data_IF_664858038289
#
_entry.id   IF_664858038289
#
_cell.length_a   1.000
_cell.length_b   1.000
_cell.length_c   1.000
_cell.angle_alpha   90.00
_cell.angle_beta   90.00
_cell.angle_gamma   90.00
#
_symmetry.space_group_name_H-M   'P 1'
#
loop_
_entity.id
_entity.type
_entity.pdbx_description
1 polymer ?
#
# COMPACT_ATOMS: atom_id res chain seq x y z
N UNK A 1 -14.97 18.23 -23.26
CA UNK A 1 -14.61 17.49 -21.75
C UNK A 1 -13.54 18.10 -20.90
N UNK A 2 -13.76 19.01 -19.61
CA UNK A 2 -12.68 19.13 -18.70
C UNK A 2 -12.08 18.24 -17.79
N UNK A 3 -11.06 18.03 -17.58
CA UNK A 3 -10.17 17.64 -16.41
C UNK A 3 -11.11 16.87 -15.13
N UNK A 4 -11.73 18.28 -14.61
CA UNK A 4 -12.77 18.20 -13.68
C UNK A 4 -13.97 17.30 -13.79
N UNK A 5 -14.76 17.32 -15.09
CA UNK A 5 -15.77 16.29 -15.54
C UNK A 5 -15.45 15.21 -15.76
N UNK A 6 -14.06 14.69 -15.95
CA UNK A 6 -13.38 13.48 -16.42
C UNK A 6 -13.59 12.44 -15.06
N UNK A 7 -12.45 13.47 -14.15
CA UNK A 7 -12.35 13.44 -12.81
C UNK A 7 -13.79 12.62 -11.93
N UNK A 8 -15.37 12.71 -12.49
CA UNK A 8 -15.99 12.44 -12.22
C UNK A 8 -17.04 11.26 -12.75
N UNK A 9 -16.58 10.61 -13.64
CA UNK A 9 -16.71 9.84 -14.91
C UNK A 9 -16.43 8.61 -13.76
N UNK A 10 -17.42 7.42 -13.81
CA UNK A 10 -17.39 6.37 -13.05
C UNK A 10 -16.32 5.54 -13.56
N UNK A 11 -14.95 5.31 -12.50
CA UNK A 11 -13.75 4.37 -12.87
C UNK A 11 -14.14 3.04 -13.42
N UNK A 12 -15.48 2.39 -12.67
CA UNK A 12 -15.38 1.34 -12.48
C UNK A 12 -16.33 0.85 -14.14
N UNK A 13 -17.01 1.38 -14.46
CA UNK A 13 -18.15 2.00 -15.78
C UNK A 13 -16.63 1.72 -16.78
N UNK A 14 -16.16 2.95 -16.76
CA UNK A 14 -14.94 3.25 -17.19
C UNK A 14 -14.04 1.58 -17.86
N UNK A 15 -13.77 1.38 -16.87
CA UNK A 15 -12.78 -0.05 -17.04
C UNK A 15 -13.38 -1.01 -17.47
N UNK A 16 -15.13 -1.75 -17.60
CA UNK A 16 -15.61 -2.11 -17.87
C UNK A 16 -15.67 -2.09 -19.54
N UNK A 17 -16.28 -1.45 -19.80
CA UNK A 17 -16.27 -0.40 -21.20
C UNK A 17 -14.72 -1.05 -22.22
N UNK A 18 -13.50 -0.50 -21.25
CA UNK A 18 -12.34 -1.09 -22.12
C UNK A 18 -12.22 -2.73 -22.00
N UNK A 19 -13.15 -3.45 -21.30
CA UNK A 19 -13.13 -5.03 -21.55
C UNK A 19 -12.63 -5.54 -20.01
N UNK A 20 -12.19 -4.83 -18.89
CA UNK A 20 -11.79 -5.52 -17.50
C UNK A 20 -12.66 -5.37 -16.38
N UNK A 21 -12.84 -6.86 -15.84
CA UNK A 21 -14.25 -7.11 -14.97
C UNK A 21 -13.02 -7.26 -13.91
N UNK A 22 -13.79 -7.08 -12.59
CA UNK A 22 -13.54 -6.95 -11.30
C UNK A 22 -12.91 -8.14 -10.95
N UNK A 23 -11.99 -9.27 -10.56
CA UNK A 23 -11.43 -10.16 -9.77
C UNK A 23 -12.17 -10.57 -8.80
N UNK A 24 -12.37 -9.72 -7.89
CA UNK A 24 -12.76 -9.44 -6.58
C UNK A 24 -13.63 -8.41 -5.85
N UNK A 25 -14.55 -8.06 -5.29
CA UNK A 25 -15.22 -7.00 -5.08
C UNK A 25 -15.70 -7.32 -3.61
N UNK A 26 -15.40 -6.27 -2.31
CA UNK A 26 -15.23 -6.32 -1.60
C UNK A 26 -15.86 -4.78 -1.17
N UNK A 27 -17.09 -4.59 -0.34
CA UNK A 27 -17.71 -3.55 0.04
C UNK A 27 -17.20 -1.94 -1.41
N UNK A 28 -16.67 -1.17 -1.19
CA UNK A 28 -16.32 -0.08 -2.41
C UNK A 28 -15.28 -0.53 -3.17
N UNK A 29 -14.64 -1.45 -2.83
CA UNK A 29 -13.28 -1.81 -3.26
C UNK A 29 -13.66 -3.11 -4.14
N UNK A 30 -13.02 -2.42 -5.66
CA UNK A 30 -12.86 -3.66 -6.79
C UNK A 30 -11.26 -3.59 -7.31
N UNK A 31 -11.15 -4.93 -7.35
CA UNK A 31 -9.83 -5.19 -7.42
C UNK A 31 -9.96 -5.97 -8.99
N UNK A 32 -8.72 -5.85 -9.82
CA UNK A 32 -8.61 -5.95 -11.27
C UNK A 32 -7.53 -6.93 -11.27
N UNK A 33 -7.12 -7.54 -12.00
CA UNK A 33 -5.31 -7.97 -12.91
C UNK A 33 -5.51 -5.98 -13.34
N UNK A 34 -4.72 -5.83 -13.15
CA UNK A 34 -3.88 -4.64 -13.32
C UNK A 34 -4.19 -4.02 -15.06
N UNK A 35 -4.51 -3.10 -15.69
CA UNK A 35 -4.31 -3.00 -16.58
C UNK A 35 -3.25 -2.46 -17.00
N UNK A 36 -2.35 -1.78 -16.59
CA UNK A 36 -1.43 -1.26 -16.87
C UNK A 36 -0.05 -2.41 -16.62
N UNK A 37 -0.20 -3.09 -16.45
CA UNK A 37 0.97 -4.57 -16.70
C UNK A 37 0.68 -5.75 -16.22
N UNK A 38 1.24 -6.73 -17.37
CA UNK A 38 0.76 -8.33 -17.07
C UNK A 38 1.16 -8.64 -15.59
N UNK A 39 0.17 -9.45 -14.81
CA UNK A 39 0.11 -9.92 -13.61
C UNK A 39 -0.54 -10.95 -13.70
N UNK A 40 -0.33 -12.22 -12.58
CA UNK A 40 -0.82 -13.14 -11.80
C UNK A 40 -1.64 -13.28 -11.28
N UNK A 41 -2.02 -12.06 -9.97
CA UNK A 41 -2.39 -11.97 -8.77
C UNK A 41 -2.83 -10.50 -8.67
N UNK A 42 -4.32 -10.21 -8.95
CA UNK A 42 -4.68 -8.88 -8.89
C UNK A 42 -4.07 -7.93 -7.59
N UNK A 43 -3.61 -6.72 -8.43
CA UNK A 43 -2.77 -5.56 -7.65
C UNK A 43 -4.06 -4.20 -7.71
N UNK A 44 -4.94 -4.55 -8.68
CA UNK A 44 -5.48 -3.28 -8.90
C UNK A 44 -6.43 -2.92 -8.48
N UNK A 45 -6.55 -1.80 -7.31
CA UNK A 45 -8.13 -1.69 -6.41
C UNK A 45 -8.74 -0.16 -6.88
N UNK A 46 -10.15 -0.37 -7.18
CA UNK A 46 -10.46 1.16 -7.56
C UNK A 46 -11.45 1.06 -6.11
N UNK A 47 -11.81 1.98 -5.43
CA UNK A 47 -12.25 2.75 -4.46
C UNK A 47 -13.56 3.10 -4.99
N UNK A 48 -14.43 2.62 -5.66
CA UNK A 48 -15.75 3.71 -6.01
C UNK A 48 -16.46 4.60 -5.50
N UNK A 49 -16.19 4.77 -3.71
CA UNK A 49 -16.67 6.09 -3.02
C UNK A 49 -15.39 7.22 -3.13
N UNK A 50 -14.50 7.12 -3.06
CA UNK A 50 -13.48 7.89 -3.92
C UNK A 50 -13.69 7.87 -5.21
N UNK A 51 -13.55 7.79 -6.04
CA UNK A 51 -13.50 7.38 -7.91
C UNK A 51 -12.04 7.58 -7.78
N UNK A 52 -11.22 6.54 -6.75
CA UNK A 52 -9.86 6.79 -7.31
C UNK A 52 -9.37 5.27 -7.24
N UNK A 53 -8.44 5.15 -8.17
CA UNK A 53 -7.41 3.65 -8.57
C UNK A 53 -6.20 4.07 -7.48
N UNK A 54 -5.69 2.50 -7.03
CA UNK A 54 -4.54 2.63 -6.43
C UNK A 54 -3.95 0.83 -6.90
N UNK A 55 -2.86 0.65 -7.39
CA UNK A 55 -2.14 -0.77 -7.95
C UNK A 55 -0.94 -0.74 -6.94
N UNK A 56 -1.17 -2.21 -6.32
CA UNK A 56 -0.41 -2.65 -5.31
C UNK A 56 1.29 -2.68 -5.88
N UNK A 57 1.18 -3.35 -6.97
CA UNK A 57 2.46 -3.70 -7.63
C UNK A 57 3.17 -2.44 -7.48
N UNK A 58 2.43 -1.82 -8.50
CA UNK A 58 3.32 -0.74 -8.97
C UNK A 58 3.37 0.95 -7.91
N UNK A 59 2.40 0.64 -6.87
CA UNK A 59 2.53 1.64 -5.83
C UNK A 59 2.36 3.10 -6.64
N UNK A 60 1.26 3.29 -7.89
CA UNK A 60 0.60 3.92 -8.42
C UNK A 60 -0.40 4.11 -7.79
N UNK A 61 -1.70 5.38 -7.81
CA UNK A 61 -2.75 5.70 -7.78
C UNK A 61 -3.50 6.99 -8.16
N UNK A 62 -4.61 7.29 -8.59
CA UNK A 62 -5.00 8.68 -8.80
C UNK A 62 -6.67 8.51 -9.37
N UNK A 63 -7.05 9.23 -10.14
CA UNK A 63 -8.33 9.90 -10.57
C UNK A 63 -8.30 9.11 -11.89
N UNK A 64 -9.54 8.94 -12.47
CA UNK A 64 -9.24 8.71 -14.52
C UNK A 64 -8.37 9.18 -15.22
N UNK A 65 -8.41 10.13 -15.18
CA UNK A 65 -7.01 10.80 -16.07
C UNK A 65 -6.03 10.45 -15.46
N UNK A 66 -5.55 10.27 -14.30
CA UNK A 66 -4.54 9.99 -14.39
C UNK A 66 -4.20 8.10 -14.55
N UNK A 67 -5.15 7.42 -14.77
CA UNK A 67 -5.39 5.96 -15.14
C UNK A 67 -5.48 6.13 -16.68
N UNK A 68 -5.90 7.38 -16.95
CA UNK A 68 -6.06 7.16 -18.68
C UNK A 68 -4.57 7.42 -19.79
N UNK A 69 -3.93 8.88 -18.14
CA UNK A 69 -2.49 9.10 -19.46
C UNK A 69 -1.45 7.84 -19.39
N UNK A 70 -1.90 6.96 -18.48
CA UNK A 70 -0.86 6.05 -18.06
C UNK A 70 -1.09 4.76 -19.02
N UNK A 71 -2.55 4.18 -18.86
CA UNK A 71 -2.65 3.16 -20.15
C UNK A 71 -2.95 3.71 -21.23
N UNK A 72 -3.15 4.57 -21.94
CA UNK A 72 -3.39 5.25 -23.19
C UNK A 72 -1.89 5.74 -23.81
N UNK A 73 -1.49 6.29 -22.39
CA UNK A 73 0.21 6.42 -23.09
C UNK A 73 0.49 7.84 -23.87
N UNK A 74 -0.79 8.80 -23.40
CA UNK A 74 -0.92 9.88 -24.02
C UNK A 74 -1.12 11.39 -22.96
N UNK A 75 -1.17 12.37 -23.69
CA UNK A 75 -1.24 13.60 -22.80
C UNK A 75 -2.59 13.63 -22.23
N UNK A 76 -2.82 14.84 -20.96
CA UNK A 76 -4.01 14.36 -20.63
C UNK A 76 -4.85 15.71 -21.81
N UNK A 77 -4.62 16.16 -22.80
CA UNK A 77 -5.34 17.07 -24.04
C UNK A 77 -5.86 15.78 -24.88
N UNK A 78 -5.01 14.93 -25.50
CA UNK A 78 -5.27 13.57 -26.11
C UNK A 78 -6.09 12.82 -25.21
N UNK A 79 -5.96 12.66 -23.76
CA UNK A 79 -6.82 11.89 -23.36
C UNK A 79 -8.23 12.30 -23.03
N UNK A 80 -8.05 13.59 -22.82
CA UNK A 80 -9.86 14.29 -23.16
C UNK A 80 -10.69 14.20 -24.22
N UNK A 81 -9.97 14.30 -25.52
CA UNK A 81 -10.49 14.26 -26.82
C UNK A 81 -11.05 12.46 -26.96
N UNK A 82 -10.10 11.76 -26.29
CA UNK A 82 -11.09 10.48 -26.46
C UNK A 82 -11.69 10.20 -25.69
N UNK A 83 -12.42 10.65 -24.63
CA UNK A 83 -13.31 10.55 -23.66
C UNK A 83 -14.41 11.30 -24.52
N UNK A 84 -14.14 12.29 -25.64
CA UNK A 84 -15.28 13.30 -25.83
C UNK A 84 -15.46 12.32 -27.74
N UNK A 85 -14.61 11.62 -28.18
CA UNK A 85 -14.87 11.02 -29.05
C UNK A 85 -16.35 9.92 -29.82
N UNK A 86 -16.22 9.88 -30.65
CA UNK A 86 -17.58 9.59 -31.45
C UNK A 86 -17.74 7.86 -31.22
N UNK A 87 -16.26 7.28 -30.68
CA UNK A 87 -16.73 5.90 -30.45
C UNK A 87 -16.71 5.45 -28.59
N UNK A 88 -16.92 6.90 -28.19
CA UNK A 88 -17.23 6.76 -26.64
C UNK A 88 -18.81 7.80 -26.58
N UNK A 89 -19.65 6.79 -26.76
CA UNK A 89 -21.23 7.53 -26.29
C UNK A 89 -21.15 7.88 -24.98
N UNK A 90 -20.50 8.34 -24.03
CA UNK A 90 -20.82 9.01 -22.99
C UNK A 90 -21.69 9.30 -23.05
N UNK A 91 -23.07 8.41 -22.89
CA UNK A 91 -24.46 9.05 -22.84
C UNK A 91 -24.29 9.14 -20.90
N UNK A 92 -24.91 10.75 -20.71
CA UNK A 92 -24.86 10.45 -19.46
C UNK A 92 -26.38 9.50 -18.95
N UNK A 93 -26.11 9.06 -18.95
CA UNK A 93 -26.93 7.88 -18.02
C UNK A 93 -26.92 9.13 -16.60
N UNK A 94 -27.75 9.14 -16.20
CA UNK A 94 -27.67 9.69 -14.43
C UNK A 94 -27.64 8.44 -13.89
N UNK A 95 -26.20 8.62 -12.80
CA UNK A 95 -26.10 7.07 -12.04
C UNK A 95 -27.62 6.42 -11.94
N UNK A 96 -27.53 5.12 -12.34
CA UNK A 96 -28.56 4.07 -11.49
C UNK A 96 -28.42 4.61 -10.29
N UNK A 97 -29.11 4.99 -9.09
CA UNK A 97 -29.25 5.26 -8.06
C UNK A 97 -29.26 3.63 -7.29
N UNK A 98 -27.90 3.32 -7.69
CA UNK A 98 -27.73 2.32 -6.38
C UNK A 98 -27.96 2.91 -4.97
N UNK A 99 -29.25 2.63 -4.61
CA UNK A 99 -29.00 3.33 -3.27
C UNK A 99 -27.86 3.69 -2.47
N UNK A 100 -27.58 4.58 -1.91
CA UNK A 100 -26.32 4.45 -0.74
C UNK A 100 -26.87 3.53 0.02
N UNK A 101 -26.71 2.70 0.74
CA UNK A 101 -26.49 1.64 1.14
C UNK A 101 -25.72 2.33 2.28
N UNK A 102 -25.99 2.87 3.11
CA UNK A 102 -25.22 3.86 4.48
C UNK A 102 -24.16 2.53 5.17
N UNK A 103 -23.36 2.63 4.30
CA UNK A 103 -22.51 1.07 4.66
C UNK A 103 -20.87 2.76 4.68
N UNK A 104 -21.30 3.21 6.11
CA UNK A 104 -20.29 3.50 7.21
C UNK A 104 -18.79 2.23 6.75
N UNK A 105 -17.86 3.18 6.21
CA UNK A 105 -17.23 3.63 6.86
C UNK A 105 -15.61 3.70 5.43
N UNK A 106 -15.25 4.78 5.52
CA UNK A 106 -13.45 4.75 5.37
C UNK A 106 -12.43 3.37 5.90
N UNK A 107 -12.27 2.77 4.67
CA UNK A 107 -11.50 1.56 5.10
C UNK A 107 -9.92 2.31 5.29
N UNK A 108 -9.74 3.72 5.81
CA UNK A 108 -8.44 4.17 6.48
C UNK A 108 -8.42 3.45 8.20
N UNK A 109 -7.55 3.32 7.88
CA UNK A 109 -6.54 2.57 9.41
C UNK A 109 -6.29 3.94 10.64
N UNK A 110 -7.23 4.09 11.19
CA UNK A 110 -6.35 5.02 12.41
C UNK A 110 -6.53 4.40 13.57
N UNK A 111 -4.51 5.03 13.87
CA UNK A 111 -3.99 4.64 15.03
C UNK A 111 -4.82 5.10 15.77
N UNK A 112 -5.01 4.00 17.05
CA UNK A 112 -5.44 5.01 18.88
C UNK A 112 -4.65 4.61 19.62
N UNK A 113 -3.55 3.51 20.00
CA UNK A 113 -2.57 4.16 20.67
C UNK A 113 -1.88 2.94 20.25
N UNK A 114 -0.61 3.22 21.32
CA UNK A 114 0.82 2.01 21.04
C UNK A 114 1.49 1.74 22.25
N UNK A 115 1.33 0.58 22.87
CA UNK A 115 2.25 0.33 23.79
C UNK A 115 3.09 -0.88 23.50
N UNK A 116 3.72 -1.44 24.85
CA UNK A 116 4.78 -2.43 24.85
C UNK A 116 3.90 -3.70 24.32
N UNK A 117 4.54 -4.93 23.45
CA UNK A 117 4.16 -6.38 23.12
C UNK A 117 3.60 -6.91 24.19
N UNK A 118 2.30 -7.76 24.91
CA UNK A 118 1.06 -7.94 25.89
C UNK A 118 0.29 -8.86 25.59
N UNK A 119 0.19 -8.84 24.12
CA UNK A 119 -1.43 -9.24 24.24
C UNK A 119 -0.35 -11.20 23.72
N UNK A 120 -1.00 -11.61 24.09
CA UNK A 120 -0.55 -13.11 24.20
C UNK A 120 -0.92 -13.80 22.56
N UNK A 121 -1.43 -13.45 21.75
CA UNK A 121 -1.47 -13.44 20.16
C UNK A 121 -1.11 -13.32 19.25
N UNK A 122 -0.04 -11.62 19.48
CA UNK A 122 0.84 -11.11 19.20
C UNK A 122 2.05 -12.07 19.76
N UNK A 123 2.54 -12.54 20.62
CA UNK A 123 3.55 -13.01 21.25
C UNK A 123 3.80 -14.65 20.63
N UNK A 124 3.04 -15.15 20.76
CA UNK A 124 2.05 -16.47 19.61
C UNK A 124 3.00 -16.49 18.10
N UNK A 125 2.13 -15.03 17.83
CA UNK A 125 2.73 -15.35 16.46
C UNK A 125 3.83 -14.27 16.28
N UNK A 126 5.04 -14.08 16.69
CA UNK A 126 6.31 -13.68 16.84
C UNK A 126 7.05 -14.90 17.10
N UNK A 127 6.50 -15.87 18.03
CA UNK A 127 7.47 -17.17 18.41
C UNK A 127 7.16 -18.17 16.92
N UNK A 128 5.96 -18.19 16.43
CA UNK A 128 5.47 -18.79 15.27
C UNK A 128 6.85 -18.42 14.28
N UNK A 129 6.93 -17.21 14.10
CA UNK A 129 7.63 -16.68 13.34
C UNK A 129 9.30 -16.57 13.59
N UNK A 130 9.33 -17.18 14.52
CA UNK A 130 11.14 -17.03 15.03
C UNK A 130 11.43 -15.88 15.49
N UNK A 131 11.22 -14.63 15.72
CA UNK A 131 11.79 -13.61 16.50
C UNK A 131 11.83 -13.63 17.59
N UNK A 132 13.26 -13.36 17.97
CA UNK A 132 13.31 -13.20 19.33
C UNK A 132 12.58 -12.48 19.87
N UNK A 133 12.30 -12.24 21.14
CA UNK A 133 11.23 -11.54 21.70
C UNK A 133 12.06 -9.74 21.94
N UNK A 134 13.44 -9.83 22.65
CA UNK A 134 14.02 -8.82 22.35
C UNK A 134 14.05 -7.80 21.14
N UNK A 135 14.59 -8.38 20.40
CA UNK A 135 14.46 -7.87 18.81
C UNK A 135 13.25 -7.43 18.54
N UNK A 136 11.71 -8.20 18.91
CA UNK A 136 10.65 -7.60 18.75
C UNK A 136 10.31 -6.30 19.47
N UNK A 137 10.77 -6.45 20.89
CA UNK A 137 10.56 -5.30 21.75
C UNK A 137 11.20 -4.03 21.44
N UNK A 138 12.26 -4.10 20.92
CA UNK A 138 13.13 -2.85 20.15
C UNK A 138 12.77 -2.10 18.90
N UNK A 139 11.69 -3.33 18.00
CA UNK A 139 11.57 -2.37 17.22
C UNK A 139 10.33 -2.43 16.63
N UNK A 140 9.19 -3.10 17.04
CA UNK A 140 8.12 -3.70 17.22
C UNK A 140 7.14 -2.82 18.31
N UNK A 141 5.48 -2.06 18.22
CA UNK A 141 4.77 -1.43 19.32
C UNK A 141 3.24 -2.93 19.17
N UNK A 142 2.93 -2.92 20.06
CA UNK A 142 1.41 -3.29 19.68
C UNK A 142 0.88 -2.23 19.64
N UNK A 143 0.11 -2.07 18.51
CA UNK A 143 -0.79 -0.89 17.91
C UNK A 143 -1.85 -1.36 17.84
N UNK A 144 -3.13 -0.53 18.58
CA UNK A 144 -4.21 -0.83 18.48
C UNK A 144 -4.95 0.44 17.41
N UNK A 145 -5.36 0.02 16.44
CA UNK A 145 -6.18 0.85 15.58
C UNK A 145 -8.13 0.01 15.15
N UNK A 146 -8.48 1.34 14.58
CA UNK A 146 -9.66 1.66 13.96
C UNK A 146 -9.32 0.87 12.68
N UNK A 147 -10.62 0.16 11.96
CA UNK A 147 -10.94 0.02 10.54
C UNK A 147 -12.50 0.08 10.65
N UNK A 148 -13.06 1.34 10.48
CA UNK A 148 -14.25 1.37 10.53
C UNK A 148 -14.97 1.73 12.05
N UNK A 149 -15.87 1.13 12.32
CA UNK A 149 -16.10 0.88 13.48
C UNK A 149 -15.76 -0.01 14.64
N UNK A 150 -15.02 -0.71 14.01
CA UNK A 150 -13.66 -1.73 14.81
C UNK A 150 -12.58 -1.59 15.00
N UNK A 151 -12.58 -1.99 16.53
CA UNK A 151 -10.99 -1.40 16.79
C UNK A 151 -10.51 -3.17 17.28
N UNK A 152 -8.95 -3.11 16.65
CA UNK A 152 -7.98 -4.06 16.56
C UNK A 152 -7.05 -3.92 17.06
N UNK A 153 -5.95 -5.05 17.02
CA UNK A 153 -5.19 -4.93 17.49
C UNK A 153 -3.79 -5.97 16.55
N UNK A 154 -2.25 -4.98 16.23
CA UNK A 154 -1.35 -6.13 15.84
C UNK A 154 0.20 -5.25 15.88
N UNK A 155 0.76 -5.97 15.25
CA UNK A 155 2.52 -5.61 15.50
C UNK A 155 2.21 -4.37 14.64
N UNK A 156 3.07 -3.32 15.08
CA UNK A 156 3.45 -2.03 13.94
C UNK A 156 4.71 -2.20 14.23
N UNK A 157 5.22 -1.69 13.19
CA UNK A 157 6.84 -0.98 12.35
C UNK A 157 6.45 -0.13 12.01
N UNK A 158 7.24 1.20 12.70
CA UNK A 158 6.94 2.65 12.42
C UNK A 158 7.69 2.94 11.35
N UNK A 159 6.92 3.79 10.15
CA UNK A 159 7.96 4.29 8.99
C UNK A 159 8.19 5.67 9.55
N UNK A 160 9.14 6.16 8.86
CA UNK A 160 9.98 7.26 8.89
C UNK A 160 8.94 8.88 8.79
N UNK A 161 7.65 8.53 8.04
CA UNK A 161 6.98 9.68 8.29
C UNK A 161 5.80 8.83 9.28
N UNK A 162 6.01 8.28 10.48
CA UNK A 162 5.01 8.87 11.58
C UNK A 162 3.95 7.29 11.48
N UNK A 163 3.54 6.59 10.09
CA UNK A 163 2.87 5.63 10.15
C UNK A 163 3.41 4.66 10.39
N UNK A 164 2.53 3.35 10.20
CA UNK A 164 2.88 2.13 10.80
C UNK A 164 2.46 0.73 9.75
N UNK A 165 3.60 0.07 9.52
CA UNK A 165 3.35 -1.34 9.33
C UNK A 165 2.83 -2.64 9.83
N UNK A 166 1.40 -2.81 9.46
CA UNK A 166 0.47 -3.42 10.81
C UNK A 166 0.78 -4.87 10.36
N UNK A 167 1.04 -5.77 11.25
CA UNK A 167 0.66 -7.55 11.42
C UNK A 167 0.37 -8.53 12.43
N UNK A 168 -0.38 -8.88 12.21
CA UNK A 168 -0.94 -9.37 13.22
C UNK A 168 -0.88 -11.65 11.95
N UNK A 169 -1.15 -12.62 12.96
CA UNK A 169 -1.40 -14.03 12.36
C UNK A 169 -2.74 -14.00 11.24
N UNK A 170 -3.52 -13.25 10.95
CA UNK A 170 -4.61 -12.99 10.33
C UNK A 170 -3.98 -11.88 9.35
N UNK A 171 -3.94 -10.84 9.51
CA UNK A 171 -3.64 -9.52 8.92
C UNK A 171 -2.44 -8.72 8.43
N UNK A 172 -2.45 -8.06 7.08
CA UNK A 172 -1.29 -7.46 7.37
C UNK A 172 -1.60 -5.99 6.09
N UNK A 173 -1.33 -4.93 6.91
CA UNK A 173 -1.94 -3.71 5.90
C UNK A 173 -0.81 -2.86 6.46
N UNK A 174 -1.40 -1.62 6.34
CA UNK A 174 -0.35 0.13 6.65
C UNK A 174 -1.27 1.23 7.23
N UNK A 175 -1.24 1.94 7.99
CA UNK A 175 -1.50 2.98 8.66
C UNK A 175 -0.86 4.10 7.29
N UNK A 176 -1.51 5.31 7.24
CA UNK A 176 -0.86 6.54 6.35
C UNK A 176 -0.52 7.45 7.87
N UNK A 177 0.83 7.99 7.05
CA UNK A 177 1.18 7.74 5.78
C UNK A 177 2.06 6.68 5.57
N UNK A 178 2.48 6.09 4.44
CA UNK A 178 3.19 5.03 3.95
C UNK A 178 4.51 5.51 3.63
N UNK A 179 5.57 5.05 4.27
CA UNK A 179 6.55 5.10 3.90
C UNK A 179 8.23 3.84 4.03
N UNK A 180 9.50 4.25 4.16
CA UNK A 180 10.15 3.93 4.00
C UNK A 180 10.04 3.51 5.40
N UNK A 181 11.24 2.73 5.87
CA UNK A 181 11.95 3.35 7.69
C UNK A 181 13.38 3.02 7.39
N UNK A 182 14.11 3.98 7.51
CA UNK A 182 15.71 4.31 7.51
C UNK A 182 16.00 4.18 8.69
N UNK A 183 16.92 3.33 9.39
CA UNK A 183 17.74 3.08 10.33
C UNK A 183 19.57 3.38 10.53
N UNK A 184 20.03 4.63 10.71
CA UNK A 184 21.11 5.10 11.04
C UNK A 184 21.98 4.37 11.54
N UNK A 185 22.95 3.69 11.80
CA UNK A 185 23.76 3.21 12.54
C UNK A 185 25.43 3.87 12.77
N UNK A 186 25.29 4.77 11.25
CA UNK A 186 26.72 5.52 10.94
C UNK A 186 27.67 4.52 10.27
N UNK A 187 27.43 3.68 9.58
CA UNK A 187 27.77 2.86 8.66
C UNK A 187 28.03 3.03 7.49
N UNK A 188 29.02 2.64 6.67
CA UNK A 188 29.34 3.22 5.25
C UNK A 188 28.20 2.10 3.92
N UNK A 189 27.66 0.81 4.94
CA UNK A 189 27.38 0.17 3.55
C UNK A 189 25.61 -0.07 4.58
N UNK A 190 24.83 -0.16 3.51
CA UNK A 190 22.95 -0.35 3.70
C UNK A 190 22.61 -1.72 3.59
N UNK A 191 22.02 -2.09 3.91
CA UNK A 191 21.31 -3.24 4.18
C UNK A 191 19.41 -3.04 3.73
N UNK A 192 19.10 -3.62 2.66
CA UNK A 192 17.86 -3.43 2.16
C UNK A 192 16.54 -4.36 2.28
N UNK A 193 16.12 -4.02 2.80
CA UNK A 193 14.72 -4.93 3.03
C UNK A 193 13.12 -4.82 2.50
N UNK A 194 12.66 -5.84 1.97
CA UNK A 194 11.04 -5.44 1.57
C UNK A 194 10.31 -5.02 2.21
N UNK A 195 9.96 -5.43 3.26
CA UNK A 195 9.66 -5.07 4.64
C UNK A 195 10.23 -5.85 6.12
N UNK A 196 9.08 -5.50 7.27
CA UNK A 196 10.10 -5.40 8.35
C UNK A 196 10.12 -6.95 8.86
N UNK A 197 9.43 -7.56 8.51
CA UNK A 197 9.71 -8.95 8.55
C UNK A 197 10.82 -9.79 8.56
N UNK A 198 11.56 -9.42 7.31
CA UNK A 198 12.71 -9.71 6.60
C UNK A 198 13.93 -8.73 7.30
N UNK A 199 13.60 -7.51 7.81
CA UNK A 199 14.32 -7.08 8.34
C UNK A 199 14.75 -8.00 10.24
N UNK A 200 14.00 -8.57 10.41
CA UNK A 200 13.86 -8.93 12.00
C UNK A 200 14.24 -10.00 11.91
N UNK A 201 14.30 -11.18 10.42
CA UNK A 201 14.62 -12.35 10.41
C UNK A 201 16.29 -11.65 10.48
N UNK A 202 16.67 -11.15 9.69
CA UNK A 202 17.85 -10.36 9.66
C UNK A 202 18.79 -10.39 10.96
N UNK A 203 17.91 -9.04 11.73
CA UNK A 203 18.45 -9.23 13.23
C UNK A 203 18.30 -10.42 14.22
N UNK A 204 17.64 -11.09 13.76
CA UNK A 204 17.84 -12.41 14.82
C UNK A 204 18.77 -13.33 14.21
N UNK A 205 19.50 -13.20 13.04
CA UNK A 205 20.25 -14.45 12.70
C UNK A 205 21.40 -13.81 13.40
N UNK A 206 21.77 -12.39 13.86
CA UNK A 206 23.39 -11.76 14.58
C UNK A 206 22.45 -11.59 16.18
N UNK A 207 21.59 -11.85 16.76
CA UNK A 207 21.31 -11.54 18.04
C UNK A 207 22.34 -12.19 18.97
N UNK A 208 23.01 -12.96 19.01
CA UNK A 208 24.34 -13.28 19.46
C UNK A 208 25.84 -13.73 19.17
N UNK A 209 25.50 -12.86 17.70
CA UNK A 209 26.98 -13.06 17.04
C UNK A 209 26.95 -11.47 16.10
N UNK A 210 28.60 -11.48 16.15
CA UNK A 210 28.89 -10.07 15.33
C UNK A 210 28.01 -9.22 14.20
N UNK A 211 27.53 -8.40 13.96
CA UNK A 211 26.44 -7.65 13.14
C UNK A 211 27.51 -7.25 12.23
N UNK A 212 27.74 -7.16 11.01
CA UNK A 212 28.53 -6.29 9.87
C UNK A 212 27.71 -4.94 10.51
N UNK A 213 28.70 -3.82 10.21
CA UNK A 213 28.29 -2.67 10.25
C UNK A 213 27.27 -1.81 9.29
N UNK A 214 26.06 -1.73 9.55
CA UNK A 214 25.25 -1.51 8.49
C UNK A 214 24.27 -0.65 8.75
N UNK A 215 23.85 0.15 7.97
CA UNK A 215 22.76 0.64 8.24
C UNK A 215 21.22 0.38 7.31
N UNK A 216 20.17 0.21 7.67
CA UNK A 216 18.98 -0.76 7.52
C UNK A 216 17.95 0.82 6.69
N UNK A 217 17.63 0.15 5.28
CA UNK A 217 16.54 0.54 4.47
C UNK A 217 15.73 -0.83 4.95
N UNK A 218 14.45 -0.21 5.12
CA UNK A 218 12.88 -1.45 5.15
C UNK A 218 12.13 -0.94 4.50
N UNK A 219 11.81 -0.93 3.00
CA UNK A 219 11.32 -0.19 2.17
C UNK A 219 9.63 -0.67 2.13
N UNK A 220 9.20 -1.68 3.15
CA UNK A 220 7.81 -1.15 3.21
C UNK A 220 6.64 -2.07 2.43
N UNK A 221 7.36 -1.25 1.25
CA UNK A 221 6.33 -1.72 -0.12
C UNK A 221 7.66 -1.92 -1.21
N UNK A 222 7.27 -2.65 -1.78
CA UNK A 222 8.01 -2.80 -3.38
C UNK A 222 7.87 -1.68 -4.27
N UNK A 223 7.14 -1.10 -4.05
CA UNK A 223 7.07 0.41 -4.92
C UNK A 223 7.89 1.41 -4.67
N UNK A 224 8.38 1.15 -3.52
CA UNK A 224 9.20 2.31 -2.91
C UNK A 224 10.73 2.10 -2.93
N UNK A 225 10.86 1.13 -3.93
CA UNK A 225 12.47 0.82 -4.16
C UNK A 225 12.93 1.84 -4.99
N UNK A 226 12.53 2.19 -5.97
CA UNK A 226 12.71 3.40 -7.19
C UNK A 226 12.91 4.71 -6.10
N UNK A 227 11.99 5.62 -5.63
CA UNK A 227 12.36 6.22 -4.53
C UNK A 227 13.12 6.07 -3.62
N UNK A 228 13.52 4.89 -3.83
CA UNK A 228 14.73 5.19 -2.34
C UNK A 228 16.14 4.78 -3.21
N UNK A 229 16.27 4.45 -4.18
CA UNK A 229 17.67 4.91 -5.14
C UNK A 229 18.37 5.56 -4.43
N UNK A 230 17.81 7.19 -4.45
CA UNK A 230 19.05 8.18 -4.21
C UNK A 230 19.39 7.65 -2.56
N UNK A 231 18.66 7.36 -1.66
CA UNK A 231 18.74 6.91 -0.05
C UNK A 231 20.42 5.72 -0.45
N UNK A 232 19.91 4.62 -1.31
CA UNK A 232 20.76 3.93 -1.13
C UNK A 232 22.39 4.01 -1.59
N UNK A 233 22.34 4.91 -2.94
CA UNK A 233 23.18 5.59 -3.33
C UNK A 233 24.16 6.45 -2.31
N UNK A 234 23.87 6.96 -1.25
CA UNK A 234 24.57 7.93 -0.59
C UNK A 234 25.85 6.75 0.52
N UNK A 235 25.63 5.54 0.16
CA UNK A 235 26.46 4.32 0.52
C UNK A 235 27.37 3.71 -0.23
N UNK A 236 28.35 3.50 0.48
CA UNK A 236 29.21 2.70 -0.54
C UNK A 236 29.30 1.58 -1.16
N UNK A 237 28.29 0.60 -0.39
CA UNK A 237 27.78 -0.71 -1.22
C UNK A 237 26.62 -1.06 -0.13
N UNK A 238 25.47 -1.50 -1.36
CA UNK A 238 23.87 -2.23 -1.11
C UNK A 238 23.88 -3.09 -1.14
N UNK A 239 23.26 -3.59 -0.09
CA UNK A 239 23.43 -5.42 -0.02
C UNK A 239 21.62 -5.43 -0.17
N UNK A 240 21.40 -6.00 -0.92
CA UNK A 240 19.79 -6.39 -1.58
C UNK A 240 19.38 -7.86 -0.98
#
# INVERSE_FOLDING_TARGET
>A
MTVEQAKQLDMVDYLSRLGFQPSKIAGNSYWYHSPLHDEKTPSFKVNLHMNRWYDFADGAGGNLVDFGILYHKCSVSDFLQKLDGPANILHQQKPALHQPQQDKEDNAITILSTHLISSYPLQKYLHSRRINRDIADKYLKEVQYKIGDKTYYALGFKNDAGGYELRNASFKGSSSPKDITFIDNGAKDVAVFEGFFNFLSYRNMYYNQPEPARNFLVLNSTSFFEKSLPKMQEHERVHL
#
